data_IF_433013155488
#
_entry.id   IF_433013155488
#
_cell.length_a   1.000
_cell.length_b   1.000
_cell.length_c   1.000
_cell.angle_alpha   90.00
_cell.angle_beta   90.00
_cell.angle_gamma   90.00
#
_symmetry.space_group_name_H-M   'P 1'
#
loop_
_entity.id
_entity.type
_entity.pdbx_description
1 polymer ?
#
# COMPACT_ATOMS: atom_id res chain seq x y z
N UNK A 1 -0.98 -14.83 -4.01
CA UNK A 1 -0.67 -14.43 -2.56
C UNK A 1 -2.20 -14.11 -2.04
N UNK A 2 -2.55 -14.00 -0.53
CA UNK A 2 -3.43 -13.09 0.27
C UNK A 2 -3.20 -11.80 0.03
N UNK A 3 -4.43 -10.62 -1.06
CA UNK A 3 -3.88 -9.27 -0.82
C UNK A 3 -4.16 -8.89 0.61
N UNK A 4 -4.25 -9.36 2.38
CA UNK A 4 -3.75 -9.01 3.59
C UNK A 4 -2.46 -9.34 3.46
N UNK A 5 -1.82 -10.55 2.96
CA UNK A 5 -0.05 -10.69 3.19
C UNK A 5 0.78 -9.58 2.48
N UNK A 6 -0.01 -9.07 1.38
CA UNK A 6 0.73 -8.71 -0.01
C UNK A 6 0.43 -7.43 1.01
N UNK A 7 -0.42 -6.69 1.26
CA UNK A 7 -0.66 -5.05 2.04
C UNK A 7 0.33 -5.27 2.98
N UNK A 8 0.38 -6.21 3.67
CA UNK A 8 1.30 -6.31 5.02
C UNK A 8 2.42 -6.29 4.94
N UNK A 9 3.05 -6.90 4.10
CA UNK A 9 4.61 -6.82 3.47
C UNK A 9 5.05 -5.12 2.85
N UNK A 10 4.06 -5.04 2.29
CA UNK A 10 4.26 -3.72 1.56
C UNK A 10 4.23 -2.80 2.42
N UNK A 11 3.19 -2.72 3.15
CA UNK A 11 3.25 -1.41 4.61
C UNK A 11 4.80 -1.72 5.51
N UNK A 12 4.98 -2.79 5.61
CA UNK A 12 5.78 -3.02 6.67
C UNK A 12 7.56 -2.54 5.62
N UNK A 13 7.77 -2.80 4.59
CA UNK A 13 8.53 -2.63 3.82
C UNK A 13 8.30 -0.35 3.96
N UNK A 14 7.52 -0.10 3.42
CA UNK A 14 7.04 1.64 3.31
C UNK A 14 7.22 2.09 5.04
N UNK A 15 6.90 1.40 5.98
CA UNK A 15 7.10 2.04 7.19
C UNK A 15 7.86 1.01 8.28
N UNK A 16 9.02 1.52 8.20
CA UNK A 16 10.82 0.60 8.96
C UNK A 16 10.44 1.00 10.02
N UNK A 17 10.08 2.12 10.83
CA UNK A 17 9.62 2.21 12.31
C UNK A 17 8.89 1.75 12.86
N UNK A 18 7.91 1.07 11.73
CA UNK A 18 6.60 0.68 13.18
C UNK A 18 6.26 -1.09 12.34
N UNK A 19 7.46 -1.58 11.64
CA UNK A 19 7.82 -2.78 10.29
C UNK A 19 7.26 -4.02 11.51
N UNK A 20 7.48 -4.01 12.74
CA UNK A 20 8.02 -5.18 14.06
C UNK A 20 6.58 -5.54 14.38
N UNK A 21 5.77 -3.99 14.61
CA UNK A 21 4.30 -4.60 14.93
C UNK A 21 3.23 -4.04 13.88
N UNK A 22 3.37 -4.24 12.58
CA UNK A 22 2.74 -4.76 11.52
C UNK A 22 3.10 -6.28 11.30
N UNK A 23 4.03 -6.33 11.20
CA UNK A 23 4.40 -7.71 10.94
C UNK A 23 3.73 -8.77 12.15
N UNK A 24 3.56 -8.39 13.35
CA UNK A 24 3.16 -9.06 14.67
C UNK A 24 1.77 -9.10 14.99
N UNK A 25 1.11 -8.25 14.16
CA UNK A 25 -0.15 -7.24 14.69
C UNK A 25 -1.71 -8.47 14.18
N UNK A 26 -2.36 -8.54 15.12
CA UNK A 26 -3.38 -9.68 15.22
C UNK A 26 -4.67 -8.87 15.10
N UNK A 27 -4.98 -8.03 14.22
CA UNK A 27 -6.19 -7.31 14.33
C UNK A 27 -6.86 -7.19 13.23
N UNK A 28 -8.61 -8.04 13.13
CA UNK A 28 -8.90 -7.86 11.85
C UNK A 28 -9.17 -6.26 11.39
N UNK A 29 -8.92 -5.60 11.82
CA UNK A 29 -9.30 -3.95 11.13
C UNK A 29 -7.92 -3.56 10.69
N UNK A 30 -6.84 -3.69 11.23
CA UNK A 30 -5.16 -4.34 10.54
C UNK A 30 -5.92 -4.62 9.17
N UNK A 31 -6.43 -5.98 9.25
CA UNK A 31 -6.14 -6.94 7.71
C UNK A 31 -7.00 -5.90 6.90
N UNK A 32 -7.65 -5.32 7.02
CA UNK A 32 -8.67 -4.60 5.91
C UNK A 32 -7.92 -3.34 5.49
N UNK A 33 -7.04 -2.71 6.20
CA UNK A 33 -5.79 -1.43 6.15
C UNK A 33 -4.94 -2.26 5.20
N UNK A 34 -4.46 -3.90 5.45
CA UNK A 34 -3.86 -4.10 4.80
C UNK A 34 -4.17 -4.95 3.10
N UNK A 35 -5.39 -5.39 3.33
CA UNK A 35 -5.86 -5.17 1.89
C UNK A 35 -6.24 -4.38 0.91
N UNK A 36 -6.42 -2.90 1.25
CA UNK A 36 -7.41 -1.63 1.34
C UNK A 36 -5.50 -1.12 0.54
N UNK A 37 -4.11 -1.34 1.59
CA UNK A 37 -3.11 -0.63 0.68
C UNK A 37 -2.48 -1.87 0.02
N UNK A 38 -2.76 -3.00 -0.23
CA UNK A 38 -2.56 -3.97 -1.40
C UNK A 38 -3.24 -3.58 -2.54
N UNK A 39 -4.34 -3.37 -2.79
CA UNK A 39 -5.36 -2.98 -3.81
C UNK A 39 -4.83 -1.70 -4.27
N UNK A 40 -4.66 -0.85 -3.60
CA UNK A 40 -3.72 0.77 -4.16
C UNK A 40 -2.05 0.49 -4.83
N UNK A 41 -1.72 0.05 -4.10
CA UNK A 41 -0.60 -0.41 -4.88
C UNK A 41 -0.44 -0.75 -5.98
N UNK A 42 -1.20 -2.16 -6.17
CA UNK A 42 -1.50 -2.84 -7.33
C UNK A 42 -2.18 -1.74 -8.39
N UNK A 43 -3.05 -0.96 -7.99
CA UNK A 43 -3.48 0.20 -9.22
C UNK A 43 -2.57 0.78 -9.57
N UNK A 44 -1.78 1.40 -8.57
CA UNK A 44 -0.62 2.29 -8.86
C UNK A 44 0.32 1.83 -9.42
N UNK A 45 1.13 -0.02 -9.55
CA UNK A 45 1.65 -0.62 -10.52
C UNK A 45 1.20 -0.71 -11.53
N UNK A 46 -0.03 -1.39 -11.99
CA UNK A 46 -0.94 -0.73 -13.29
C UNK A 46 -1.27 0.10 -14.15
N UNK A 47 -1.63 1.57 -13.35
CA UNK A 47 -1.42 2.82 -13.71
C UNK A 47 -0.07 3.25 -14.60
N UNK A 48 1.24 2.68 -13.68
CA UNK A 48 2.21 2.98 -14.00
C UNK A 48 2.76 2.21 -15.55
N UNK A 49 2.45 0.75 -15.40
CA UNK A 49 2.52 0.04 -16.96
C UNK A 49 1.47 0.32 -17.91
N UNK A 50 0.50 1.42 -17.58
CA UNK A 50 -0.31 1.77 -18.78
C UNK A 50 0.24 2.46 -19.51
N UNK A 51 -0.08 1.87 -21.32
CA UNK A 51 0.29 3.19 -22.05
C UNK A 51 -1.16 3.72 -22.98
N UNK A 52 -0.60 5.20 -23.19
CA UNK A 52 0.03 5.84 -22.50
C UNK A 52 0.35 6.24 -20.72
N UNK A 53 1.30 6.50 -20.71
CA UNK A 53 1.51 6.65 -19.47
C UNK A 53 0.73 7.86 -19.05
N UNK A 54 -0.04 7.98 -17.81
CA UNK A 54 -0.53 9.32 -17.35
C UNK A 54 0.07 10.01 -16.31
N UNK A 55 1.15 10.45 -15.93
CA UNK A 55 2.07 10.69 -14.96
C UNK A 55 1.59 11.77 -13.96
N UNK A 56 0.33 12.42 -14.44
CA UNK A 56 -0.43 13.25 -12.84
C UNK A 56 -0.90 12.45 -12.05
N UNK A 57 -1.59 10.98 -12.53
CA UNK A 57 -2.40 10.37 -11.82
C UNK A 57 -1.70 9.72 -10.90
N UNK A 58 -0.68 9.39 -11.45
CA UNK A 58 0.61 8.55 -10.81
C UNK A 58 1.00 9.16 -9.58
N UNK A 59 1.75 10.69 -9.84
CA UNK A 59 1.84 11.69 -8.92
C UNK A 59 1.26 11.91 -7.44
N UNK A 60 -0.12 11.67 -8.10
CA UNK A 60 -1.25 12.05 -7.15
C UNK A 60 -1.90 10.63 -6.49
N UNK A 61 -1.91 9.43 -6.68
CA UNK A 61 -1.91 8.36 -6.31
C UNK A 61 -0.71 8.18 -4.95
N UNK A 62 0.65 8.70 -5.76
CA UNK A 62 2.17 8.43 -4.87
C UNK A 62 1.70 9.17 -3.48
N UNK A 63 1.50 10.67 -3.91
CA UNK A 63 1.31 11.29 -2.57
C UNK A 63 0.24 11.00 -1.33
N UNK A 64 -0.90 10.72 -2.20
CA UNK A 64 -1.86 9.86 -0.77
C UNK A 64 -1.52 8.40 -0.53
N UNK A 65 -0.17 7.71 -0.97
CA UNK A 65 -0.04 6.75 -0.38
C UNK A 65 1.18 7.17 0.48
N UNK A 66 2.17 8.48 0.57
CA UNK A 66 2.94 8.43 1.31
C UNK A 66 2.96 9.04 2.32
N UNK A 67 2.01 10.15 2.37
CA UNK A 67 1.03 10.62 4.01
C UNK A 67 0.53 10.14 4.87
N UNK A 68 1.02 9.33 5.79
CA UNK A 68 -0.01 8.92 6.85
C UNK A 68 -0.34 10.05 7.52
N UNK A 69 -1.82 9.92 7.45
CA UNK A 69 -2.48 11.15 7.95
C UNK A 69 -2.16 11.37 9.43
N UNK A 70 -1.57 12.50 9.55
CA UNK A 70 -1.72 13.20 10.78
C UNK A 70 -3.02 13.42 11.77
#
# INVERSE_FOLDING_TARGET
>A
MSLVRAGRARLAMALPQCRKQLLSAKSRELDDLFEAYALAAEALEKLSMEVPQRPELLQEYREHLRKPSS
#
